data_IF_633143489626
#
_entry.id   IF_633143489626
#
_cell.length_a   1.000
_cell.length_b   1.000
_cell.length_c   1.000
_cell.angle_alpha   90.00
_cell.angle_beta   90.00
_cell.angle_gamma   90.00
#
_symmetry.space_group_name_H-M   'P 1'
#
loop_
_entity.id
_entity.type
_entity.pdbx_description
1 polymer ?
#
# COMPACT_ATOMS: atom_id res chain seq x y z
N UNK A 1 3.66 15.74 3.17
CA UNK A 1 3.94 15.68 1.78
C UNK A 1 5.14 14.97 1.22
N UNK A 2 6.52 15.15 2.05
CA UNK A 2 7.57 14.57 1.75
C UNK A 2 7.82 13.00 1.68
N UNK A 3 7.32 12.01 3.01
CA UNK A 3 6.45 10.88 2.99
C UNK A 3 5.72 10.28 1.54
N UNK A 4 4.98 10.96 1.51
CA UNK A 4 4.01 10.66 0.19
C UNK A 4 4.28 10.79 -0.88
N UNK A 5 5.56 11.50 -1.46
CA UNK A 5 6.37 11.63 -2.72
C UNK A 5 7.23 10.15 -2.42
N UNK A 6 7.84 10.16 -1.38
CA UNK A 6 8.84 8.48 -1.31
C UNK A 6 8.16 7.53 -1.50
N UNK A 7 6.47 7.51 -0.69
CA UNK A 7 6.08 6.28 -0.70
C UNK A 7 5.68 6.20 -2.13
N UNK A 8 5.43 7.53 -2.92
CA UNK A 8 4.72 6.87 -4.35
C UNK A 8 5.83 6.67 -5.10
N UNK A 9 6.86 7.55 -5.39
CA UNK A 9 8.36 6.22 -6.08
C UNK A 9 8.75 5.03 -5.72
N UNK A 10 8.39 4.65 -4.36
CA UNK A 10 8.77 3.51 -3.74
C UNK A 10 7.64 2.74 -4.15
N UNK A 11 6.24 2.91 -4.05
CA UNK A 11 5.50 2.22 -5.07
C UNK A 11 5.41 1.96 -6.35
N UNK A 12 5.75 2.56 -7.45
CA UNK A 12 6.01 2.91 -8.34
C UNK A 12 7.00 1.89 -8.41
N UNK A 13 7.80 1.22 -8.63
CA UNK A 13 8.93 0.42 -8.43
C UNK A 13 8.07 -0.92 -7.89
N UNK A 14 7.95 -0.90 -6.80
CA UNK A 14 7.07 -2.07 -6.18
C UNK A 14 5.90 -2.35 -7.37
N UNK A 15 4.99 -1.72 -7.35
CA UNK A 15 3.58 -1.95 -9.06
C UNK A 15 4.77 -2.50 -10.34
N UNK A 16 6.01 -2.16 -10.53
CA UNK A 16 6.73 -2.10 -11.84
C UNK A 16 7.09 -4.15 -11.56
N UNK A 17 7.78 -3.89 -10.72
CA UNK A 17 8.37 -5.55 -10.02
C UNK A 17 6.80 -6.51 -9.38
N UNK A 18 5.97 -5.93 -9.03
CA UNK A 18 4.93 -6.87 -8.79
C UNK A 18 3.86 -7.71 -10.14
N UNK A 19 4.24 -6.23 -11.07
CA UNK A 19 3.47 -6.73 -12.23
C UNK A 19 4.59 -7.90 -13.08
N UNK A 20 5.60 -7.72 -13.23
CA UNK A 20 6.18 -8.29 -13.83
C UNK A 20 6.57 -10.10 -12.92
N UNK A 21 7.04 -10.08 -11.85
CA UNK A 21 7.04 -10.94 -11.09
C UNK A 21 6.17 -11.69 -10.07
N UNK A 22 5.07 -10.96 -10.05
CA UNK A 22 3.77 -10.95 -9.09
C UNK A 22 4.10 -11.27 -7.93
N UNK A 23 5.20 -10.68 -7.31
CA UNK A 23 6.19 -10.60 -6.08
C UNK A 23 6.48 -9.55 -5.16
N UNK A 24 6.62 -9.10 -4.17
CA UNK A 24 6.82 -8.21 -3.37
C UNK A 24 8.30 -8.28 -2.56
N UNK A 25 9.16 -7.73 -3.63
CA UNK A 25 10.78 -7.90 -2.62
C UNK A 25 10.30 -7.84 -1.29
N UNK A 26 10.81 -8.16 -0.14
CA UNK A 26 10.87 -7.75 1.21
C UNK A 26 12.36 -6.43 1.38
N UNK A 27 13.19 -6.83 0.54
CA UNK A 27 14.30 -5.82 0.85
C UNK A 27 13.57 -4.54 0.26
N UNK A 28 12.95 -4.50 -1.16
CA UNK A 28 12.38 -2.92 -1.43
C UNK A 28 11.59 -2.40 0.22
N UNK A 29 10.38 -3.06 0.71
CA UNK A 29 9.78 -2.99 1.72
C UNK A 29 10.88 -2.32 3.39
N UNK A 30 11.36 -3.16 3.49
CA UNK A 30 12.51 -2.72 4.08
C UNK A 30 13.07 -1.61 4.03
N UNK A 31 13.89 -1.29 2.87
CA UNK A 31 14.83 0.00 2.20
C UNK A 31 13.39 1.26 2.93
N UNK A 32 12.06 1.22 2.10
CA UNK A 32 11.29 1.84 2.49
C UNK A 32 11.08 2.08 3.60
N UNK A 33 10.87 1.10 4.77
CA UNK A 33 10.74 1.11 6.27
C UNK A 33 11.62 2.14 7.15
N UNK A 34 13.10 2.22 6.57
CA UNK A 34 14.60 2.58 6.89
C UNK A 34 14.23 3.71 6.57
N UNK A 35 14.27 4.46 5.50
CA UNK A 35 13.72 5.39 4.68
C UNK A 35 12.92 6.31 5.89
N UNK A 36 11.77 5.90 5.40
CA UNK A 36 10.53 6.66 6.23
C UNK A 36 10.74 6.82 7.25
N UNK A 37 11.61 6.31 8.59
CA UNK A 37 11.28 5.79 9.90
C UNK A 37 12.59 7.00 9.64
N UNK A 38 14.03 7.15 9.13
CA UNK A 38 14.61 8.00 9.19
C UNK A 38 14.45 9.06 9.35
N UNK A 39 13.44 9.63 7.72
CA UNK A 39 12.72 11.28 7.69
C UNK A 39 11.86 11.84 8.61
N UNK A 40 10.86 10.60 9.52
CA UNK A 40 10.09 10.64 10.85
C UNK A 40 10.82 10.97 11.83
N UNK A 41 12.01 10.59 12.59
CA UNK A 41 12.54 10.49 13.23
C UNK A 41 13.38 12.14 13.04
N UNK A 42 13.33 13.04 12.26
CA UNK A 42 14.04 14.17 11.48
C UNK A 42 13.20 15.50 11.47
N UNK A 43 11.67 14.60 11.35
CA UNK A 43 10.68 15.90 10.84
C UNK A 43 9.55 15.86 11.77
N UNK A 44 9.21 14.71 12.28
CA UNK A 44 8.09 14.41 13.14
C UNK A 44 8.21 14.52 14.84
N UNK A 45 7.31 14.53 15.48
CA UNK A 45 7.60 14.97 16.95
C UNK A 45 8.11 13.69 17.37
N UNK A 46 8.38 13.30 18.34
CA UNK A 46 8.33 11.50 18.68
C UNK A 46 7.18 10.81 19.29
N UNK A 47 6.24 11.83 19.84
CA UNK A 47 4.66 11.32 19.48
C UNK A 47 4.47 10.88 18.53
N UNK A 48 4.07 11.50 17.58
CA UNK A 48 3.72 10.90 15.75
C UNK A 48 4.55 9.32 15.44
N UNK A 49 5.84 10.07 15.52
CA UNK A 49 6.60 8.88 15.13
C UNK A 49 5.96 7.20 15.85
N UNK A 50 5.60 7.68 17.34
CA UNK A 50 5.24 6.36 17.96
C UNK A 50 3.66 5.97 17.67
N UNK A 51 2.39 6.95 17.10
CA UNK A 51 1.59 6.93 16.68
C UNK A 51 2.00 6.02 15.50
N UNK A 52 2.33 6.70 13.95
CA UNK A 52 2.57 6.23 13.20
C UNK A 52 3.09 4.50 13.34
N UNK A 53 3.91 4.14 14.19
CA UNK A 53 4.57 3.00 14.34
C UNK A 53 3.19 1.79 14.69
N UNK A 54 2.50 2.15 15.59
CA UNK A 54 1.76 1.68 16.50
C UNK A 54 0.36 1.06 15.34
N UNK A 55 0.10 2.69 14.34
CA UNK A 55 -0.86 2.18 13.61
C UNK A 55 -0.65 1.04 12.05
N UNK A 56 0.68 0.84 12.13
CA UNK A 56 1.81 0.30 11.44
C UNK A 56 1.41 -1.14 11.78
N UNK A 57 1.31 -1.64 13.02
CA UNK A 57 1.74 -2.67 13.47
C UNK A 57 0.16 -3.02 13.41
N UNK A 58 -0.93 -2.31 13.89
CA UNK A 58 -1.92 -2.73 13.93
C UNK A 58 -2.31 -2.97 12.80
N UNK A 59 -2.47 -2.35 11.21
CA UNK A 59 -2.49 -2.42 10.10
C UNK A 59 -2.07 -4.03 9.49
N UNK A 60 -0.51 -4.57 9.88
CA UNK A 60 0.16 -5.72 9.81
C UNK A 60 -0.88 -6.98 10.29
N UNK A 61 -1.34 -6.56 12.04
CA UNK A 61 -2.45 -7.53 12.48
C UNK A 61 -3.53 -7.75 11.61
N UNK A 62 -3.98 -6.63 11.64
CA UNK A 62 -5.16 -7.13 11.02
C UNK A 62 -5.29 -7.67 9.73
N UNK A 63 -4.31 -7.01 8.80
CA UNK A 63 -4.21 -7.86 7.46
C UNK A 63 -3.96 -8.68 7.35
N UNK A 64 -2.98 -9.34 8.13
CA UNK A 64 -2.08 -10.18 8.59
C UNK A 64 -3.13 -11.56 8.75
N UNK A 65 -4.28 -11.54 10.15
CA UNK A 65 -4.74 -11.92 10.26
C UNK A 65 -6.09 -12.16 9.16
N UNK A 66 -6.08 -11.47 8.23
CA UNK A 66 -6.95 -11.73 7.08
C UNK A 66 -6.68 -12.93 6.22
N UNK A 67 -4.84 -12.54 6.05
CA UNK A 67 -3.82 -12.95 4.88
C UNK A 67 -3.68 -14.56 5.59
N UNK A 68 -4.08 -14.82 6.75
CA UNK A 68 -4.15 -15.91 7.27
C UNK A 68 -4.84 -17.32 7.43
N UNK A 69 -6.21 -16.34 7.22
CA UNK A 69 -7.46 -17.43 7.26
C UNK A 69 -8.00 -17.12 5.60
N UNK A 70 -7.15 -16.37 4.98
CA UNK A 70 -7.93 -16.48 3.75
C UNK A 70 -6.68 -16.40 2.66
N UNK A 71 -5.43 -17.29 2.48
CA UNK A 71 -4.65 -16.78 1.96
C UNK A 71 -4.55 -16.09 0.96
N UNK A 72 -5.90 -16.82 -0.42
CA UNK A 72 -5.98 -16.68 -1.67
C UNK A 72 -6.43 -15.05 -1.85
N UNK A 73 -7.28 -14.34 -0.88
CA UNK A 73 -7.75 -13.01 -0.74
C UNK A 73 -6.58 -11.85 -0.40
N UNK A 74 -6.12 -12.54 0.02
CA UNK A 74 -4.96 -11.36 0.26
C UNK A 74 -3.16 -11.87 0.33
N UNK A 75 -2.62 -11.58 -0.38
CA UNK A 75 -0.73 -11.82 -0.21
C UNK A 75 -0.29 -11.18 1.14
N UNK A 76 0.45 -12.00 1.17
CA UNK A 76 1.65 -11.73 2.55
C UNK A 76 2.33 -10.16 2.14
N UNK A 77 2.41 -10.47 1.09
CA UNK A 77 3.01 -9.16 0.35
C UNK A 77 2.37 -8.09 0.43
N UNK A 78 1.17 -7.64 -0.10
CA UNK A 78 0.53 -6.49 0.28
C UNK A 78 -0.30 -5.99 1.76
N UNK A 79 0.09 -7.41 2.58
CA UNK A 79 0.27 -6.67 4.02
C UNK A 79 1.25 -6.06 4.06
N UNK A 80 2.49 -6.32 3.99
CA UNK A 80 3.51 -5.55 4.49
C UNK A 80 3.36 -4.01 3.47
N UNK A 81 3.30 -4.02 2.39
CA UNK A 81 2.80 -2.78 1.54
C UNK A 81 1.53 -2.07 2.55
N UNK A 82 0.59 -2.60 2.85
CA UNK A 82 -0.06 -1.26 3.37
C UNK A 82 0.53 -1.33 5.06
N UNK A 83 0.87 -1.87 5.85
CA UNK A 83 2.19 -1.41 6.91
C UNK A 83 2.83 -0.31 6.77
N UNK A 84 3.46 -1.04 5.46
CA UNK A 84 4.43 0.35 5.03
C UNK A 84 3.89 2.13 4.82
N UNK A 85 2.48 2.08 4.02
CA UNK A 85 1.57 2.77 3.60
C UNK A 85 1.37 3.31 4.91
N UNK A 86 0.85 2.70 5.81
CA UNK A 86 -0.01 3.23 6.86
C UNK A 86 0.93 4.03 7.43
N UNK A 87 2.42 3.54 7.59
CA UNK A 87 3.38 3.75 8.52
C UNK A 87 3.90 5.24 7.83
N UNK A 88 3.82 5.59 6.68
CA UNK A 88 4.50 6.72 6.10
C UNK A 88 3.33 8.08 5.84
N UNK A 89 2.16 7.30 6.19
CA UNK A 89 0.87 8.40 5.92
C UNK A 89 -0.31 8.48 7.02
N UNK A 90 0.32 8.02 7.49
CA UNK A 90 -1.02 7.88 9.01
C UNK A 90 -2.02 7.46 8.57
N UNK A 91 -3.09 6.73 9.65
CA UNK A 91 -4.23 6.09 9.54
C UNK A 91 -5.01 6.88 8.73
N UNK A 92 -5.15 8.21 8.16
CA UNK A 92 -5.85 9.06 7.72
C UNK A 92 -5.66 9.15 6.43
N UNK A 93 -4.61 9.41 6.46
CA UNK A 93 -4.54 9.25 4.60
C UNK A 93 -4.27 7.70 3.93
N UNK A 94 -3.74 7.13 5.00
CA UNK A 94 -3.91 5.53 4.75
C UNK A 94 -5.65 4.73 4.12
N UNK A 95 -6.32 5.06 5.22
CA UNK A 95 -7.51 4.59 4.44
C UNK A 95 -7.90 5.66 3.46
N UNK A 96 -7.69 7.07 3.08
CA UNK A 96 -7.94 7.31 1.64
C UNK A 96 -7.53 6.29 0.28
N UNK A 97 -6.29 5.93 0.76
CA UNK A 97 -5.20 5.32 -0.26
C UNK A 97 -6.24 4.24 -0.42
N UNK A 98 -5.85 3.36 0.50
CA UNK A 98 -6.90 2.03 0.54
C UNK A 98 -7.53 2.14 0.13
N UNK A 99 -9.11 2.90 0.24
CA UNK A 99 -10.09 2.56 -0.32
C UNK A 99 -10.22 3.37 -1.87
N UNK A 100 -9.56 4.08 -2.29
CA UNK A 100 -9.54 4.18 -3.54
C UNK A 100 -8.61 2.96 -4.43
N UNK A 101 -7.97 2.21 -3.80
CA UNK A 101 -6.67 1.37 -4.74
C UNK A 101 -7.99 -0.06 -4.82
N UNK A 102 -8.54 -0.10 -3.30
CA UNK A 102 -10.21 -1.37 -3.36
C UNK A 102 -10.53 -1.04 -4.77
N UNK A 103 -11.54 0.18 -4.84
CA UNK A 103 -12.52 0.70 -5.75
C UNK A 103 -11.85 0.57 -7.17
N UNK A 104 -10.86 1.02 -7.45
CA UNK A 104 -10.04 0.46 -8.57
C UNK A 104 -9.56 -0.56 -8.82
N UNK A 105 -9.07 -1.48 -7.80
CA UNK A 105 -8.89 -2.84 -8.22
C UNK A 105 -10.23 -4.08 -8.16
N UNK A 106 -11.54 -3.80 -7.94
CA UNK A 106 -12.74 -4.15 -7.74
C UNK A 106 -13.60 -3.32 -9.23
N UNK A 107 -12.55 -2.38 -9.55
CA UNK A 107 -13.62 -1.80 -11.06
C UNK A 107 -12.83 -3.05 -12.25
N UNK A 108 -11.33 -3.06 -11.81
CA UNK A 108 -10.72 -3.85 -13.07
C UNK A 108 -10.76 -5.39 -13.10
N UNK A 109 -11.24 -5.83 -11.88
CA UNK A 109 -11.41 -6.87 -12.13
C UNK A 109 -12.88 -7.42 -12.36
N UNK A 110 -13.59 -6.74 -11.90
CA UNK A 110 -15.31 -6.66 -12.79
C UNK A 110 -15.13 -6.65 -13.63
N UNK A 111 -14.55 -5.73 -14.55
CA UNK A 111 -14.14 -5.35 -15.94
C UNK A 111 -13.73 -6.98 -16.41
N UNK A 112 -12.57 -7.41 -16.06
CA UNK A 112 -11.11 -8.07 -16.70
C UNK A 112 -13.01 -9.48 -16.39
N UNK A 113 -13.54 -9.80 -15.43
CA UNK A 113 -14.48 -11.15 -15.07
C UNK A 113 -15.49 -10.69 -16.27
N UNK A 114 -16.35 -9.80 -16.57
CA UNK A 114 -17.27 -9.41 -17.37
C UNK A 114 -16.80 -9.65 -19.15
N UNK A 115 -15.20 -9.36 -19.44
CA UNK A 115 -14.48 -9.71 -20.99
C UNK A 115 -14.45 -11.57 -20.83
N UNK A 116 -14.45 -11.65 -19.77
CA UNK A 116 -14.37 -13.46 -19.99
C UNK A 116 -12.77 -13.65 -20.15
N UNK A 117 -11.42 -12.65 -19.83
CA UNK A 117 -10.26 -12.40 -20.52
C UNK A 117 -9.62 -13.51 -19.24
N UNK A 118 -10.35 -13.79 -18.18
CA UNK A 118 -9.82 -14.13 -17.18
C UNK A 118 -10.76 -14.76 -15.79
N UNK A 119 -9.93 -15.83 -15.30
CA UNK A 119 -10.83 -16.86 -14.62
C UNK A 119 -11.06 -16.43 -12.97
N UNK A 120 -12.07 -16.93 -12.47
CA UNK A 120 -12.02 -16.24 -11.12
C UNK A 120 -11.18 -16.18 -9.74
N UNK A 121 -10.33 -17.06 -10.13
CA UNK A 121 -9.18 -17.42 -9.93
C UNK A 121 -7.52 -16.81 -10.04
N UNK A 122 -8.03 -15.64 -11.54
CA UNK A 122 -7.14 -14.74 -11.57
C UNK A 122 -6.26 -13.63 -10.64
N UNK A 123 -5.34 -13.77 -10.24
CA UNK A 123 -4.73 -13.11 -9.31
C UNK A 123 -4.26 -11.44 -9.67
N UNK A 124 -4.97 -10.26 -9.45
CA UNK A 124 -4.75 -9.32 -10.12
C UNK A 124 -3.81 -9.21 -9.02
N UNK A 125 -2.46 -8.27 -9.00
CA UNK A 125 -1.34 -7.41 -8.75
C UNK A 125 -2.12 -6.37 -7.99
N UNK A 126 -1.97 -6.00 -6.72
CA UNK A 126 -2.56 -5.05 -5.75
C UNK A 126 -1.33 -3.72 -6.13
N UNK A 127 -0.31 -3.71 -6.20
CA UNK A 127 0.64 -2.36 -5.56
C UNK A 127 0.31 -1.53 -6.27
N UNK A 128 -0.48 -1.62 -8.05
CA UNK A 128 -0.58 -0.86 -8.89
C UNK A 128 -1.81 0.22 -8.84
N UNK A 129 -2.65 -0.65 -7.70
CA UNK A 129 -4.19 0.50 -7.19
C UNK A 129 -3.12 1.27 -6.02
N UNK A 130 -2.24 1.08 -5.17
CA UNK A 130 -2.13 1.29 -3.96
C UNK A 130 -1.14 2.72 -4.74
N UNK A 131 -0.49 2.26 -6.00
CA UNK A 131 -0.12 3.82 -6.19
C UNK A 131 -1.02 5.23 -7.04
N UNK A 132 -2.28 4.01 -7.83
CA UNK A 132 -3.40 5.08 -8.31
C UNK A 132 -3.99 5.64 -6.84
N UNK A 133 -4.09 5.12 -5.92
CA UNK A 133 -5.07 5.81 -4.70
C UNK A 133 -3.30 6.94 -3.62
N UNK A 134 -2.48 6.53 -3.90
CA UNK A 134 -1.15 7.78 -3.77
C UNK A 134 -1.24 8.71 -4.39
N UNK A 135 -1.38 8.66 -6.46
CA UNK A 135 -1.62 9.42 -6.88
C UNK A 135 -2.75 10.37 -6.60
N UNK A 136 -3.83 9.82 -6.21
CA UNK A 136 -4.63 10.67 -5.81
C UNK A 136 -4.96 11.60 -4.50
N UNK A 137 -4.17 11.15 -3.74
CA UNK A 137 -4.06 11.63 -2.53
C UNK A 137 -3.21 12.84 -2.74
N UNK A 138 -1.88 12.74 -3.43
CA UNK A 138 -1.01 13.62 -3.51
C UNK A 138 -1.87 14.99 -4.44
N UNK A 139 -2.59 14.66 -5.34
CA UNK A 139 -3.56 14.88 -6.56
C UNK A 139 -4.29 16.18 -5.52
N UNK A 140 -4.76 15.74 -4.46
CA UNK A 140 -6.04 16.78 -3.62
C UNK A 140 -4.90 17.34 -2.72
N UNK A 141 -4.32 16.92 -1.82
CA UNK A 141 -2.97 17.47 -0.88
C UNK A 141 -2.55 18.88 -2.39
N UNK A 142 -2.20 18.86 -3.67
CA UNK A 142 -2.01 20.00 -4.18
C UNK A 142 -3.15 21.23 -4.14
N UNK A 143 -4.55 20.55 -4.04
CA UNK A 143 -5.66 21.52 -4.60
C UNK A 143 -5.71 21.89 -3.42
N UNK A 144 -5.51 21.44 -2.46
CA UNK A 144 -6.74 22.06 -0.90
C UNK A 144 -5.30 23.17 -0.40
#
# INVERSE_FOLDING_TARGET
MANAMILFVLCLYLSWVDFHHRRIPNRALVAGVVLISFLELALSSPMEWLMAGLFAILSLLVFGWISYYKPLALGMGDVKLFALVCYGLGIRDFVVVLTVASLAALLVSLVLLLIRKVSIKYEVPFAPFVTMGLAVLLFMSEAS
#
